data_IF_855769724236
#
_entry.id   IF_855769724236
#
_cell.length_a   1.000
_cell.length_b   1.000
_cell.length_c   1.000
_cell.angle_alpha   90.00
_cell.angle_beta   90.00
_cell.angle_gamma   90.00
#
_symmetry.space_group_name_H-M   'P 1'
#
loop_
_entity.id
_entity.type
_entity.pdbx_description
1 polymer ?
#
# COMPACT_ATOMS: atom_id res chain seq x y z
N UNK A 1 51.02 28.79 -19.57
CA UNK A 1 49.56 29.42 -18.67
C UNK A 1 48.70 28.00 -19.82
N UNK A 2 48.62 26.90 -19.89
CA UNK A 2 48.82 25.53 -20.57
C UNK A 2 48.65 24.45 -19.87
N UNK A 3 48.40 24.41 -18.52
CA UNK A 3 48.15 22.81 -17.90
C UNK A 3 47.50 22.84 -16.59
N UNK A 4 46.59 21.59 -16.75
CA UNK A 4 45.84 21.92 -15.38
C UNK A 4 44.67 22.61 -15.66
N UNK A 5 43.39 21.81 -15.93
CA UNK A 5 42.02 21.51 -15.87
C UNK A 5 40.76 20.29 -16.73
N UNK A 6 41.20 19.56 -17.12
CA UNK A 6 40.42 18.71 -17.78
C UNK A 6 40.45 17.31 -17.21
N UNK A 7 40.59 16.95 -16.68
CA UNK A 7 40.46 15.65 -16.29
C UNK A 7 40.18 14.55 -14.98
N UNK A 8 39.38 15.62 -14.12
CA UNK A 8 38.16 15.30 -12.56
C UNK A 8 37.34 14.93 -13.17
N UNK A 9 36.48 15.09 -14.58
CA UNK A 9 35.47 14.96 -15.15
C UNK A 9 34.77 13.58 -14.82
N UNK A 10 35.47 12.17 -14.74
CA UNK A 10 35.24 11.37 -15.33
C UNK A 10 35.08 10.09 -14.54
N UNK A 11 35.66 10.05 -13.39
CA UNK A 11 36.31 9.23 -12.54
C UNK A 11 35.41 9.28 -11.11
N UNK A 12 33.82 9.45 -11.22
CA UNK A 12 32.72 9.58 -10.61
C UNK A 12 31.72 8.61 -10.95
N UNK A 13 31.22 8.04 -11.65
CA UNK A 13 30.27 6.74 -11.98
C UNK A 13 30.12 5.33 -12.03
N UNK A 14 31.66 4.87 -11.30
CA UNK A 14 31.72 3.67 -10.44
C UNK A 14 31.81 3.12 -9.17
N UNK A 15 30.50 3.81 -8.38
CA UNK A 15 30.00 3.25 -7.30
C UNK A 15 29.77 2.02 -8.06
N UNK A 16 29.87 0.96 -7.65
CA UNK A 16 28.97 -0.46 -7.88
C UNK A 16 27.64 0.10 -7.40
N UNK A 17 26.74 -0.34 -8.49
CA UNK A 17 25.74 -0.45 -7.66
C UNK A 17 25.66 -1.36 -7.08
N UNK A 18 25.71 -1.75 -5.64
CA UNK A 18 25.73 -2.74 -4.83
C UNK A 18 24.39 -3.63 -5.36
N UNK A 19 24.18 -4.65 -5.94
CA UNK A 19 23.41 -5.06 -6.15
C UNK A 19 22.76 -5.57 -4.35
N UNK A 20 22.30 -4.95 -3.47
CA UNK A 20 22.16 -5.04 -1.55
C UNK A 20 20.92 -6.12 -1.66
N UNK A 21 21.15 -6.85 -1.55
CA UNK A 21 20.20 -8.35 -1.76
C UNK A 21 19.23 -7.75 -0.33
N UNK A 22 18.18 -7.90 -1.34
CA UNK A 22 16.28 -7.19 -0.09
C UNK A 22 16.47 -7.69 0.87
N UNK A 23 16.08 -7.01 1.84
CA UNK A 23 16.21 -7.61 3.16
C UNK A 23 14.49 -7.59 3.58
N UNK A 24 13.91 -7.50 4.23
CA UNK A 24 12.43 -7.61 5.32
C UNK A 24 12.17 -6.21 5.25
N UNK A 25 11.94 -5.36 5.03
CA UNK A 25 11.83 -3.66 5.04
C UNK A 25 11.48 -3.56 3.48
N UNK A 26 12.30 -4.04 2.53
CA UNK A 26 12.31 -3.76 1.31
C UNK A 26 10.67 -5.17 0.81
N UNK A 27 10.40 -5.87 0.81
CA UNK A 27 9.61 -6.98 1.18
C UNK A 27 8.32 -6.53 1.57
N UNK A 28 8.42 -6.26 2.85
CA UNK A 28 7.29 -5.64 2.94
C UNK A 28 6.74 -3.94 2.70
N UNK A 29 7.67 -3.61 2.14
CA UNK A 29 7.15 -2.37 1.48
C UNK A 29 6.54 -2.45 -0.05
N UNK A 30 7.30 -3.84 -1.24
CA UNK A 30 7.24 -4.31 -2.13
C UNK A 30 5.54 -4.63 -2.04
N UNK A 31 4.97 -5.47 -1.18
CA UNK A 31 4.06 -6.49 -1.02
C UNK A 31 2.89 -4.74 -0.49
N UNK A 32 2.85 -3.95 -0.12
CA UNK A 32 2.43 -3.00 -0.18
C UNK A 32 2.00 -2.29 -1.50
N UNK A 33 3.13 -2.03 -2.04
CA UNK A 33 3.10 -0.78 -3.68
C UNK A 33 2.61 -2.15 -4.36
N UNK A 34 2.46 -3.02 -4.43
CA UNK A 34 2.26 -3.84 -6.05
C UNK A 34 0.74 -4.53 -5.90
N UNK A 35 0.17 -4.73 -4.32
CA UNK A 35 -1.49 -5.19 -3.99
C UNK A 35 -2.02 -4.42 -4.57
N UNK A 36 -3.27 -5.19 -5.24
CA UNK A 36 -4.29 -4.54 -6.45
C UNK A 36 -5.08 -3.95 -5.08
N UNK A 37 -5.45 -4.59 -3.74
CA UNK A 37 -6.47 -4.29 -2.77
C UNK A 37 -5.67 -3.29 -1.92
N UNK A 38 -4.13 -2.60 -1.57
CA UNK A 38 -3.70 -1.75 -1.61
C UNK A 38 -4.16 0.02 -2.80
N UNK A 39 -4.39 -0.27 -3.87
CA UNK A 39 -4.30 0.62 -5.07
C UNK A 39 -5.67 0.82 -4.84
N UNK A 40 -6.69 0.05 -4.33
CA UNK A 40 -8.24 -0.01 -4.69
C UNK A 40 -8.49 0.65 -3.40
N UNK A 41 -8.29 0.82 -1.60
CA UNK A 41 -8.15 1.02 -0.88
C UNK A 41 -7.80 3.00 -0.80
N UNK A 42 -6.34 3.19 -1.55
CA UNK A 42 -6.48 4.62 -1.73
C UNK A 42 -7.21 5.33 -2.45
N UNK A 43 -8.33 4.54 -3.35
CA UNK A 43 -9.26 5.35 -4.53
C UNK A 43 -10.38 5.18 -3.53
N UNK A 44 -10.55 4.57 -2.43
CA UNK A 44 -11.50 4.81 -2.07
C UNK A 44 -11.65 5.91 -0.64
N UNK A 45 -9.77 6.38 -0.23
CA UNK A 45 -9.83 7.54 0.45
C UNK A 45 -9.92 8.98 -0.06
N UNK A 46 -9.25 8.49 -1.70
CA UNK A 46 -9.45 9.61 -2.88
C UNK A 46 -11.13 10.27 -2.73
N UNK A 47 -11.82 9.00 -2.55
CA UNK A 47 -13.29 9.47 -3.04
C UNK A 47 -13.95 9.91 -1.64
N UNK A 48 -13.66 9.59 -0.60
CA UNK A 48 -13.71 10.14 0.71
C UNK A 48 -13.89 11.69 0.91
N UNK A 49 -12.26 11.93 0.35
CA UNK A 49 -11.47 13.23 0.39
C UNK A 49 -12.44 14.33 -0.60
N UNK A 50 -12.88 13.24 -1.54
CA UNK A 50 -13.69 14.48 -2.61
C UNK A 50 -14.81 14.57 -2.06
N UNK A 51 -15.62 13.81 -1.62
CA UNK A 51 -17.11 13.88 -0.74
C UNK A 51 -17.10 15.07 -0.06
N UNK A 52 -15.88 15.20 0.85
CA UNK A 52 -15.28 16.19 2.18
C UNK A 52 -15.26 17.38 1.60
N UNK A 53 -14.40 17.69 0.02
CA UNK A 53 -14.39 19.12 -0.45
C UNK A 53 -15.99 19.56 -1.23
N UNK A 54 -16.52 18.37 -1.98
CA UNK A 54 -17.95 18.42 -2.13
C UNK A 54 -19.12 19.25 -0.89
N UNK A 55 -18.66 18.27 0.56
CA UNK A 55 -20.05 19.51 1.28
C UNK A 55 -19.03 20.30 1.71
N UNK A 56 -18.13 20.97 1.67
CA UNK A 56 -17.09 22.32 1.95
C UNK A 56 -18.04 23.07 1.21
N UNK A 57 -18.03 22.76 -0.42
CA UNK A 57 -18.56 23.17 -1.59
C UNK A 57 -19.76 24.48 -1.09
N UNK A 58 -20.49 23.79 0.40
CA UNK A 58 -21.74 24.50 0.28
C UNK A 58 -22.04 25.52 1.13
N UNK A 59 -20.68 26.00 1.29
CA UNK A 59 -19.76 27.27 1.94
C UNK A 59 -19.60 28.20 0.74
N UNK A 60 -19.48 27.89 -0.40
CA UNK A 60 -18.50 28.57 -1.44
C UNK A 60 -19.77 29.34 -1.95
N UNK A 61 -19.08 30.62 -1.98
CA UNK A 61 -20.49 32.12 -2.99
C UNK A 61 -21.07 31.50 -4.34
N UNK A 62 -22.04 31.00 -4.49
CA UNK A 62 -22.38 30.70 -6.11
C UNK A 62 -23.01 31.68 -6.37
N UNK A 63 -22.43 31.82 -8.03
CA UNK A 63 -23.36 32.89 -9.03
C UNK A 63 -24.41 31.71 -9.93
N UNK A 64 -25.78 32.23 -9.99
CA UNK A 64 -26.46 31.55 -11.21
C UNK A 64 -26.38 32.94 -11.92
N UNK A 65 -26.45 32.47 -13.23
CA UNK A 65 -26.97 33.20 -14.82
C UNK A 65 -28.22 32.04 -15.41
N UNK A 66 -29.17 32.65 -15.60
CA UNK A 66 -30.11 32.14 -16.44
C UNK A 66 -30.58 33.22 -17.41
N UNK A 67 -30.97 32.85 -18.55
CA UNK A 67 -31.65 33.16 -19.72
C UNK A 67 -32.38 32.43 -20.01
N UNK A 68 -33.49 32.85 -20.36
CA UNK A 68 -34.93 32.11 -20.70
C UNK A 68 -35.67 33.26 -21.82
N UNK A 69 -35.32 32.63 -23.12
CA UNK A 69 -36.82 33.62 -24.13
C UNK A 69 -37.00 32.69 -25.06
N UNK A 70 -37.86 33.17 -25.29
CA UNK A 70 -38.40 32.59 -26.82
C UNK A 70 -38.85 33.44 -28.45
N UNK A 71 -38.31 32.99 -29.00
CA UNK A 71 -38.40 34.04 -30.54
C UNK A 71 -39.62 33.20 -31.19
N UNK A 72 -40.04 34.18 -31.86
CA UNK A 72 -41.21 33.64 -33.33
C UNK A 72 -41.04 34.51 -34.22
N UNK A 73 -40.23 33.71 -35.17
CA UNK A 73 -39.78 34.69 -36.53
C UNK A 73 -38.51 35.71 -36.56
N UNK A 74 -38.51 36.85 -36.79
CA UNK A 74 -37.66 37.92 -36.43
C UNK A 74 -38.24 38.56 -34.96
N UNK A 75 -38.96 38.44 -34.44
CA UNK A 75 -39.77 39.23 -33.29
C UNK A 75 -39.18 38.44 -31.97
N UNK A 76 -38.95 39.08 -30.87
CA UNK A 76 -38.33 38.81 -29.98
C UNK A 76 -39.77 38.52 -29.07
N UNK A 77 -40.77 37.67 -29.12
CA UNK A 77 -41.45 37.20 -28.06
C UNK A 77 -41.72 37.58 -26.64
N UNK A 78 -40.35 37.08 -26.50
CA UNK A 78 -40.23 37.40 -24.49
C UNK A 78 -38.71 37.06 -24.23
N UNK A 79 -37.96 37.63 -23.72
CA UNK A 79 -36.29 37.20 -22.85
C UNK A 79 -36.18 37.85 -21.48
N UNK A 80 -35.95 36.79 -20.50
CA UNK A 80 -35.77 37.23 -19.15
C UNK A 80 -34.35 36.48 -18.92
N UNK A 81 -33.52 37.92 -18.02
CA UNK A 81 -32.08 37.47 -17.86
C UNK A 81 -32.19 37.53 -16.43
N UNK A 82 -31.65 36.34 -15.65
CA UNK A 82 -31.31 36.46 -13.88
C UNK A 82 -29.69 36.16 -14.13
N UNK A 83 -29.25 36.92 -13.15
CA UNK A 83 -28.30 37.27 -12.35
C UNK A 83 -28.07 37.07 -10.70
N UNK A 84 -27.86 36.31 -9.98
CA UNK A 84 -27.89 36.05 -8.54
C UNK A 84 -26.59 35.69 -8.33
N UNK A 85 -26.40 36.35 -7.21
CA UNK A 85 -25.14 36.36 -6.19
C UNK A 85 -25.95 34.91 -5.04
N UNK A 86 -25.02 34.56 -3.82
CA UNK A 86 -25.45 34.03 -2.94
C UNK A 86 -24.44 33.48 -2.39
N UNK A 87 -24.08 34.06 -1.32
CA UNK A 87 -22.97 34.03 -0.26
C UNK A 87 -23.63 33.00 0.72
N UNK A 88 -23.30 32.14 1.72
CA UNK A 88 -24.18 31.25 2.27
C UNK A 88 -22.81 31.65 3.77
N UNK A 89 -23.86 32.29 4.61
CA UNK A 89 -23.07 32.08 6.10
C UNK A 89 -23.40 30.93 7.50
N UNK A 90 -22.56 31.44 8.29
CA UNK A 90 -22.91 30.45 9.34
C UNK A 90 -24.53 30.36 9.72
N UNK A 91 -24.44 29.04 10.33
CA UNK A 91 -26.29 29.02 11.31
C UNK A 91 -27.44 29.13 9.70
N UNK A 92 -26.59 28.90 8.56
CA UNK A 92 -27.89 28.60 7.40
C UNK A 92 -28.68 29.94 6.88
N UNK A 93 -27.68 31.10 7.26
CA UNK A 93 -28.37 32.28 6.66
C UNK A 93 -27.42 32.46 5.33
N UNK A 94 -27.85 33.05 4.72
CA UNK A 94 -27.51 33.66 2.97
C UNK A 94 -27.85 34.64 2.92
N UNK A 95 -26.92 35.25 2.24
CA UNK A 95 -27.23 36.92 1.64
C UNK A 95 -27.15 36.61 0.15
N UNK A 96 -28.05 37.25 -0.36
CA UNK A 96 -28.39 37.22 -1.63
C UNK A 96 -28.53 38.67 -2.37
N UNK A 97 -27.44 38.73 -3.71
CA UNK A 97 -27.78 40.21 -4.07
C UNK A 97 -27.90 39.86 -5.91
N UNK A 98 -28.84 40.02 -6.55
CA UNK A 98 -28.97 39.66 -7.84
C UNK A 98 -29.99 41.01 -8.45
N UNK A 99 -29.62 40.54 -10.14
CA UNK A 99 -30.55 41.71 -11.00
C UNK A 99 -31.12 41.23 -11.97
N UNK A 100 -32.55 41.86 -12.44
CA UNK A 100 -33.36 40.73 -13.37
C UNK A 100 -33.59 41.70 -14.21
N UNK A 101 -33.58 41.43 -15.57
CA UNK A 101 -33.78 41.59 -16.61
C UNK A 101 -35.02 41.22 -17.59
N UNK A 102 -36.02 42.01 -18.09
CA UNK A 102 -37.19 41.39 -19.10
C UNK A 102 -37.37 41.87 -20.35
N UNK A 103 -37.43 41.67 -21.56
CA UNK A 103 -37.84 42.23 -22.84
C UNK A 103 -38.00 41.71 -23.46
N UNK A 104 -39.29 42.30 -24.01
CA UNK A 104 -40.35 41.38 -25.59
C UNK A 104 -41.81 42.03 -25.46
N UNK A 105 -42.04 41.69 -26.77
CA UNK A 105 -44.01 42.65 -27.10
C UNK A 105 -44.85 41.23 -26.12
N UNK A 106 -44.49 40.30 -26.17
CA UNK A 106 -45.69 39.59 -25.52
C UNK A 106 -44.84 38.53 -23.83
N UNK A 107 -44.65 39.88 -23.27
CA UNK A 107 -44.40 39.46 -21.84
C UNK A 107 -45.55 39.22 -20.96
N UNK A 108 -45.98 38.69 -20.44
CA UNK A 108 -46.50 38.24 -19.21
C UNK A 108 -46.72 39.22 -18.29
N UNK A 109 -48.31 39.90 -18.20
CA UNK A 109 -47.97 41.56 -17.30
C UNK A 109 -47.55 41.49 -16.14
N UNK A 110 -47.97 40.15 -15.91
CA UNK A 110 -47.46 39.97 -13.87
C UNK A 110 -45.99 39.83 -13.58
N UNK A 111 -45.49 39.37 -14.93
CA UNK A 111 -44.00 39.43 -14.45
C UNK A 111 -43.11 40.52 -15.16
N UNK A 112 -43.88 41.99 -15.92
CA UNK A 112 -43.39 43.17 -16.38
C UNK A 112 -42.54 43.48 -15.37
N UNK A 113 -40.95 43.37 -15.97
CA UNK A 113 -39.86 44.03 -15.47
C UNK A 113 -39.42 45.89 -15.47
N UNK A 114 -39.71 46.54 -15.12
CA UNK A 114 -38.95 48.27 -15.21
C UNK A 114 -37.69 48.26 -16.55
N UNK A 115 -37.84 48.96 -17.62
CA UNK A 115 -36.60 48.90 -18.17
C UNK A 115 -35.56 48.81 -17.67
N UNK A 116 -34.79 49.47 -17.29
CA UNK A 116 -34.11 49.39 -16.05
C UNK A 116 -33.67 48.25 -15.22
N UNK A 117 -34.45 47.37 -15.57
CA UNK A 117 -34.25 45.73 -14.88
C UNK A 117 -34.48 46.14 -13.21
N UNK A 118 -34.21 44.83 -12.52
CA UNK A 118 -34.94 45.06 -11.11
C UNK A 118 -33.86 44.17 -10.53
N UNK A 119 -32.90 45.46 -9.76
CA UNK A 119 -32.01 44.94 -8.26
C UNK A 119 -32.79 44.49 -7.47
N UNK A 120 -32.17 43.53 -6.36
CA UNK A 120 -32.54 43.16 -5.35
C UNK A 120 -31.54 42.90 -4.12
N UNK A 121 -31.42 43.07 -3.01
CA UNK A 121 -30.12 42.58 -2.09
C UNK A 121 -31.11 42.30 -0.89
N UNK A 122 -30.85 41.16 -0.28
CA UNK A 122 -31.23 41.01 1.13
C UNK A 122 -30.97 39.64 1.63
N UNK A 123 -31.78 39.06 2.77
CA UNK A 123 -30.54 38.63 3.63
C UNK A 123 -31.78 37.24 3.96
N UNK A 124 -31.44 35.93 3.66
CA UNK A 124 -32.59 34.68 4.24
C UNK A 124 -32.09 34.12 4.90
N UNK A 125 -33.32 34.16 5.85
CA UNK A 125 -32.49 33.43 7.30
C UNK A 125 -33.60 32.22 7.77
N UNK A 126 -33.27 30.86 7.84
CA UNK A 126 -34.12 30.05 8.42
C UNK A 126 -34.73 30.12 9.18
N UNK A 127 -36.22 29.43 9.29
CA UNK A 127 -37.00 29.83 10.62
C UNK A 127 -36.97 28.33 11.29
N UNK A 128 -36.73 28.02 12.94
CA UNK A 128 -36.91 27.12 13.33
C UNK A 128 -35.67 26.33 13.81
N UNK A 129 -35.26 25.15 14.22
CA UNK A 129 -34.73 24.48 14.72
C UNK A 129 -33.37 24.15 13.70
N UNK A 130 -33.66 24.92 12.71
CA UNK A 130 -32.48 25.19 11.18
C UNK A 130 -31.53 25.81 11.20
N UNK A 131 -31.88 27.12 12.58
CA UNK A 131 -31.26 28.11 12.49
C UNK A 131 -29.73 27.57 14.09
N UNK A 132 -29.85 26.59 14.53
CA UNK A 132 -29.35 25.64 15.53
C UNK A 132 -28.32 24.85 14.94
N UNK A 133 -28.97 24.26 13.76
CA UNK A 133 -28.05 22.46 13.44
C UNK A 133 -28.60 22.89 11.46
N UNK A 134 -27.32 23.61 11.19
CA UNK A 134 -27.44 23.71 9.69
C UNK A 134 -27.45 22.74 9.08
N UNK A 135 -27.96 21.85 7.80
CA UNK A 135 -27.88 21.04 7.17
C UNK A 135 -26.60 20.91 6.37
N UNK A 136 -26.23 21.80 6.54
CA UNK A 136 -24.56 22.22 5.76
C UNK A 136 -23.69 21.80 6.54
N UNK A 137 -23.80 22.29 7.54
CA UNK A 137 -23.01 21.90 8.76
C UNK A 137 -22.59 20.18 8.99
N UNK A 138 -23.87 19.82 9.32
CA UNK A 138 -24.05 18.45 9.31
C UNK A 138 -23.52 17.64 7.89
N UNK A 139 -23.39 18.14 7.54
CA UNK A 139 -23.27 16.95 6.02
C UNK A 139 -21.79 17.56 5.82
N UNK A 140 -21.13 18.35 6.39
CA UNK A 140 -19.21 18.67 6.43
C UNK A 140 -19.26 18.13 7.67
N UNK A 141 -19.88 18.09 8.46
CA UNK A 141 -19.32 16.73 9.68
C UNK A 141 -19.20 15.37 9.70
N UNK A 142 -20.52 14.62 9.08
CA UNK A 142 -20.72 13.72 8.65
C UNK A 142 -19.35 13.26 7.43
N UNK A 143 -19.38 14.62 6.17
CA UNK A 143 -18.28 13.82 5.40
C UNK A 143 -17.01 13.79 5.50
N UNK A 144 -16.61 14.17 7.07
CA UNK A 144 -15.49 14.65 7.69
C UNK A 144 -15.28 13.20 8.40
N UNK A 145 -16.18 12.78 9.57
CA UNK A 145 -16.31 11.40 9.70
C UNK A 145 -16.00 10.29 8.60
N UNK A 146 -16.57 10.54 7.48
CA UNK A 146 -16.21 9.38 6.43
C UNK A 146 -14.95 9.59 6.12
N UNK A 147 -14.50 10.68 5.78
CA UNK A 147 -13.27 10.88 5.27
C UNK A 147 -12.07 10.01 6.49
N UNK A 148 -12.51 10.60 8.05
CA UNK A 148 -11.43 9.74 8.67
C UNK A 148 -11.96 8.03 8.87
N UNK A 149 -12.89 7.34 8.98
CA UNK A 149 -13.30 6.51 8.66
C UNK A 149 -12.60 5.91 7.01
N UNK A 150 -12.27 6.20 6.02
CA UNK A 150 -11.74 5.60 5.07
C UNK A 150 -9.99 6.03 5.53
N UNK A 151 -9.74 6.74 6.53
CA UNK A 151 -7.99 7.02 6.18
C UNK A 151 -7.96 5.73 7.12
N UNK A 152 -8.49 5.51 8.50
CA UNK A 152 -8.55 4.26 9.13
C UNK A 152 -8.41 2.99 8.37
N UNK A 153 -9.21 3.03 7.28
CA UNK A 153 -9.43 1.39 6.55
C UNK A 153 -8.06 1.42 5.52
N UNK A 154 -8.08 2.48 5.15
CA UNK A 154 -6.93 2.79 4.63
C UNK A 154 -5.36 2.27 4.85
N UNK A 155 -5.42 2.43 6.37
CA UNK A 155 -4.11 2.14 7.27
C UNK A 155 -4.55 0.30 7.74
N UNK A 156 -5.51 0.30 7.61
CA UNK A 156 -6.00 -1.51 8.44
C UNK A 156 -5.38 -2.09 7.24
N UNK A 157 -5.79 -1.98 5.85
CA UNK A 157 -5.68 -2.44 4.85
C UNK A 157 -3.82 -2.90 4.58
N UNK A 158 -3.18 -1.26 5.09
CA UNK A 158 -1.66 -1.48 5.04
C UNK A 158 -1.44 -2.50 5.90
N UNK A 159 -1.68 -2.67 7.39
CA UNK A 159 -1.26 -3.81 8.72
C UNK A 159 -1.47 -4.80 7.65
N UNK A 160 -2.90 -5.02 6.80
CA UNK A 160 -2.79 -6.80 6.71
C UNK A 160 -2.00 -7.30 5.81
N UNK A 161 -1.41 -6.39 4.74
CA UNK A 161 -1.12 -6.73 3.67
C UNK A 161 0.46 -7.13 4.33
N UNK A 162 1.20 -6.05 5.33
CA UNK A 162 2.73 -6.18 5.86
C UNK A 162 2.39 -7.84 6.82
N UNK A 163 1.46 -7.58 7.64
CA UNK A 163 0.78 -8.78 8.53
C UNK A 163 1.01 -10.48 7.60
N UNK A 164 0.78 -10.71 6.43
CA UNK A 164 0.67 -11.18 5.25
C UNK A 164 1.91 -11.75 4.92
N UNK A 165 2.77 -10.68 4.60
CA UNK A 165 4.04 -10.91 3.90
C UNK A 165 4.70 -11.37 5.02
N UNK A 166 5.14 -10.61 6.08
CA UNK A 166 6.32 -11.13 7.15
C UNK A 166 5.60 -12.45 7.55
N UNK A 167 4.10 -12.84 7.74
CA UNK A 167 4.59 -14.21 8.39
C UNK A 167 4.59 -14.96 6.99
N UNK A 168 4.71 -14.49 5.75
CA UNK A 168 5.24 -15.65 4.06
C UNK A 168 6.50 -15.63 4.20
N UNK A 169 7.23 -14.36 4.45
CA UNK A 169 9.04 -14.04 4.31
C UNK A 169 9.58 -15.15 5.15
N UNK A 170 8.85 -14.77 6.69
CA UNK A 170 9.43 -15.70 7.19
C UNK A 170 9.09 -17.00 8.14
N UNK A 171 8.10 -17.91 7.29
CA UNK A 171 8.49 -18.96 6.70
C UNK A 171 9.46 -19.82 5.68
N UNK A 172 9.21 -18.80 4.78
CA UNK A 172 10.21 -19.10 3.65
C UNK A 172 11.88 -18.98 4.18
N UNK A 173 12.69 -17.99 5.16
CA UNK A 173 13.56 -18.09 6.24
C UNK A 173 13.66 -19.40 6.83
N UNK A 174 12.40 -19.73 7.83
CA UNK A 174 12.50 -20.85 8.59
C UNK A 174 12.79 -22.07 7.64
N UNK A 175 12.40 -22.27 6.31
CA UNK A 175 12.64 -23.43 5.78
C UNK A 175 14.24 -23.73 4.84
N UNK A 176 14.37 -22.19 4.61
CA UNK A 176 15.92 -22.07 4.26
C UNK A 176 16.84 -22.29 5.19
N UNK A 177 16.67 -22.04 6.56
CA UNK A 177 17.71 -22.36 7.80
C UNK A 177 17.46 -23.83 8.25
N UNK A 178 16.39 -24.45 7.94
CA UNK A 178 15.88 -25.99 7.94
C UNK A 178 16.64 -26.57 7.09
N UNK A 179 16.97 -26.22 5.87
CA UNK A 179 17.21 -26.99 4.50
C UNK A 179 18.86 -27.25 4.97
N UNK A 180 19.62 -25.76 5.70
CA UNK A 180 20.31 -25.60 6.11
C UNK A 180 21.15 -26.71 7.38
N UNK A 181 20.35 -26.64 8.12
CA UNK A 181 20.38 -27.70 9.30
C UNK A 181 19.92 -29.45 8.93
N UNK A 182 19.46 -29.71 7.83
CA UNK A 182 19.40 -30.81 7.38
C UNK A 182 20.25 -31.08 6.27
N UNK A 183 20.93 -30.29 5.58
CA UNK A 183 22.56 -30.37 4.95
C UNK A 183 23.07 -30.85 5.49
N UNK A 184 23.85 -29.68 6.70
CA UNK A 184 25.04 -29.82 7.69
C UNK A 184 24.56 -31.28 8.40
N UNK A 185 23.55 -31.74 9.25
CA UNK A 185 23.37 -32.78 9.70
C UNK A 185 23.53 -34.11 8.92
N UNK A 186 23.34 -34.09 7.63
CA UNK A 186 23.44 -34.71 6.63
C UNK A 186 25.61 -35.34 6.16
N UNK A 187 25.86 -34.16 5.87
CA UNK A 187 27.23 -34.19 5.81
C UNK A 187 28.30 -34.68 6.70
N UNK A 188 27.44 -34.22 8.42
CA UNK A 188 28.29 -34.62 9.33
C UNK A 188 27.68 -36.42 9.93
N UNK A 189 26.51 -36.86 9.44
CA UNK A 189 26.22 -38.39 9.24
C UNK A 189 27.55 -39.17 8.17
N UNK A 190 27.59 -38.59 6.85
CA UNK A 190 28.14 -39.17 6.08
C UNK A 190 30.09 -39.25 6.17
N UNK A 191 30.39 -38.27 6.93
CA UNK A 191 31.92 -38.10 7.65
C UNK A 191 31.82 -38.96 8.38
N UNK A 192 30.59 -39.26 9.47
CA UNK A 192 31.05 -40.31 10.34
C UNK A 192 30.96 -42.11 10.03
N UNK A 193 29.72 -42.22 9.11
CA UNK A 193 29.62 -43.06 8.26
C UNK A 193 31.33 -44.09 7.80
N UNK A 194 32.19 -43.07 6.64
CA UNK A 194 33.23 -43.04 6.21
C UNK A 194 33.93 -43.76 7.66
N UNK A 195 33.91 -42.92 8.52
CA UNK A 195 34.80 -43.42 10.03
C UNK A 195 34.58 -44.32 10.42
N UNK A 196 33.03 -45.15 10.52
CA UNK A 196 32.47 -46.37 10.79
C UNK A 196 32.87 -47.37 9.76
N UNK A 197 33.24 -47.05 8.66
CA UNK A 197 33.80 -48.20 7.46
C UNK A 197 34.55 -48.43 7.47
N UNK A 198 35.99 -47.61 8.16
CA UNK A 198 37.52 -47.34 8.09
C UNK A 198 37.69 -48.77 9.42
N UNK A 199 36.83 -48.39 10.67
CA UNK A 199 36.73 -49.08 11.65
C UNK A 199 36.26 -50.40 11.45
N UNK A 200 35.17 -50.96 10.87
CA UNK A 200 34.48 -51.82 10.42
C UNK A 200 35.66 -52.92 10.24
N UNK A 201 36.30 -52.41 8.63
CA UNK A 201 37.62 -52.89 8.45
C UNK A 201 38.78 -53.31 9.42
N UNK A 202 38.90 -52.63 10.31
CA UNK A 202 39.64 -53.10 11.00
C UNK A 202 39.37 -54.01 12.10
N UNK A 203 38.14 -54.18 12.08
CA UNK A 203 37.51 -55.45 13.36
C UNK A 203 36.94 -54.57 14.54
N UNK A 204 37.00 -52.90 14.39
CA UNK A 204 36.66 -52.43 15.43
C UNK A 204 35.12 -51.99 16.05
N UNK A 205 34.32 -52.56 15.04
CA UNK A 205 32.91 -52.37 14.96
C UNK A 205 32.16 -53.09 14.16
N UNK A 206 30.61 -53.45 14.86
CA UNK A 206 29.96 -54.53 13.89
C UNK A 206 29.22 -54.07 12.60
N UNK A 207 29.27 -55.01 11.80
CA UNK A 207 28.33 -54.79 10.12
C UNK A 207 27.32 -54.00 10.64
N UNK A 208 26.22 -54.38 12.03
CA UNK A 208 25.41 -54.23 12.23
C UNK A 208 25.10 -52.61 12.47
N UNK A 209 25.88 -52.23 13.49
CA UNK A 209 26.17 -50.38 13.54
C UNK A 209 26.16 -49.63 12.22
N UNK A 210 27.28 -50.49 11.23
CA UNK A 210 27.40 -49.72 10.18
C UNK A 210 26.33 -49.74 9.41
N UNK A 211 25.42 -50.73 9.29
CA UNK A 211 24.04 -50.41 8.62
C UNK A 211 23.22 -49.67 9.20
N UNK A 212 22.68 -49.44 10.33
CA UNK A 212 21.73 -48.33 11.43
C UNK A 212 22.54 -47.09 10.59
N UNK A 213 23.62 -46.50 10.80
CA UNK A 213 24.28 -45.16 10.80
C UNK A 213 24.22 -45.34 8.76
N UNK A 214 24.36 -46.46 8.03
CA UNK A 214 23.80 -45.88 6.45
C UNK A 214 22.58 -45.41 6.42
N UNK A 215 21.66 -45.98 7.23
CA UNK A 215 20.01 -46.05 7.36
C UNK A 215 19.61 -44.64 7.56
N UNK A 216 20.32 -44.31 8.87
CA UNK A 216 20.33 -42.87 9.56
C UNK A 216 20.33 -41.72 8.30
N UNK A 217 21.69 -42.09 7.70
CA UNK A 217 22.43 -40.68 6.70
C UNK A 217 21.60 -40.81 5.46
N UNK A 218 21.03 -41.97 5.11
CA UNK A 218 20.04 -41.87 4.22
C UNK A 218 18.78 -41.06 4.24
N UNK A 219 17.53 -41.24 5.71
CA UNK A 219 17.29 -40.73 5.84
C UNK A 219 17.09 -38.96 5.82
N UNK A 220 18.63 -39.17 7.08
CA UNK A 220 18.60 -37.43 6.86
C UNK A 220 19.03 -36.73 5.30
N UNK A 221 19.43 -37.75 4.46
CA UNK A 221 19.62 -36.94 2.65
C UNK A 221 18.68 -37.00 2.03
N UNK A 222 17.29 -37.97 2.75
CA UNK A 222 16.02 -37.87 2.17
C UNK A 222 15.43 -36.52 2.41
N UNK A 223 15.29 -36.41 4.03
CA UNK A 223 15.12 -35.06 4.61
C UNK A 223 15.34 -33.43 4.03
N UNK A 224 16.90 -33.96 3.84
CA UNK A 224 17.48 -32.47 3.14
C UNK A 224 16.94 -32.17 1.90
N UNK A 225 16.49 -33.13 0.87
CA UNK A 225 16.31 -33.08 -0.01
C UNK A 225 14.34 -32.41 0.04
N UNK A 226 13.50 -32.84 0.96
CA UNK A 226 12.23 -32.68 1.02
C UNK A 226 12.55 -31.03 1.82
N UNK A 227 13.10 -31.07 2.63
CA UNK A 227 13.40 -29.47 2.90
C UNK A 227 13.94 -28.70 1.71
N UNK A 228 14.57 -28.39 1.06
CA UNK A 228 14.80 -28.00 -0.28
C UNK A 228 13.54 -27.71 -1.21
N UNK A 229 12.66 -28.64 -1.41
CA UNK A 229 11.55 -28.49 -2.15
C UNK A 229 10.85 -27.46 -1.03
N UNK A 230 10.41 -27.75 0.00
CA UNK A 230 9.48 -27.25 1.02
C UNK A 230 10.32 -25.47 1.29
N UNK A 231 11.74 -25.33 0.73
CA UNK A 231 11.89 -23.78 1.00
C UNK A 231 12.07 -23.32 -0.77
N UNK A 232 11.80 -23.91 -1.65
CA UNK A 232 11.38 -23.33 -3.04
C UNK A 232 9.76 -23.62 -3.39
N UNK A 233 8.95 -24.26 -2.51
CA UNK A 233 7.86 -24.12 -2.55
C UNK A 233 7.08 -22.73 -1.45
N UNK A 234 7.74 -22.69 -0.69
CA UNK A 234 7.44 -21.39 0.12
C UNK A 234 8.10 -20.24 -0.60
N UNK A 235 9.27 -19.93 -1.18
CA UNK A 235 9.53 -18.36 -2.34
C UNK A 235 8.63 -18.39 -3.24
N UNK A 236 8.52 -19.82 -3.53
CA UNK A 236 7.24 -19.48 -4.94
C UNK A 236 5.98 -18.82 -4.46
N UNK A 237 5.83 -19.28 -2.65
CA UNK A 237 4.07 -18.41 -2.33
C UNK A 237 4.27 -16.64 -2.09
N UNK A 238 5.74 -16.76 -1.53
CA UNK A 238 6.07 -15.43 -1.70
C UNK A 238 6.56 -14.87 -2.56
N UNK A 239 7.04 -14.84 -4.04
CA UNK A 239 6.81 -14.25 -4.84
C UNK A 239 5.54 -14.52 -5.36
N UNK A 240 4.86 -15.20 -5.51
CA UNK A 240 3.82 -15.32 -6.08
C UNK A 240 2.70 -14.05 -5.62
N UNK A 241 2.81 -14.18 -4.50
CA UNK A 241 2.35 -12.81 -3.38
C UNK A 241 2.59 -11.26 -4.10
N UNK A 242 3.79 -11.21 -4.54
CA UNK A 242 4.26 -9.75 -5.24
C UNK A 242 3.23 -9.89 -6.48
N UNK A 243 3.07 -10.92 -7.08
CA UNK A 243 2.80 -10.79 -8.53
C UNK A 243 3.81 -10.86 -9.70
N UNK A 244 4.77 -10.92 -9.23
CA UNK A 244 6.35 -10.38 -9.73
C UNK A 244 6.40 -11.76 -10.57
N UNK A 245 6.77 -12.12 -12.11
CA UNK A 245 7.00 -13.34 -12.59
C UNK A 245 8.76 -13.79 -12.06
N UNK A 246 9.07 -14.94 -11.75
CA UNK A 246 10.01 -15.41 -10.62
C UNK A 246 11.50 -14.97 -11.77
N UNK A 247 11.70 -14.74 -12.87
CA UNK A 247 12.70 -14.26 -13.44
C UNK A 247 12.82 -12.78 -13.07
N UNK A 248 12.37 -12.01 -12.75
CA UNK A 248 12.48 -10.44 -12.43
C UNK A 248 13.34 -9.77 -11.40
N UNK A 249 13.75 -11.04 -10.53
CA UNK A 249 13.90 -10.90 -8.61
C UNK A 249 15.41 -10.68 -8.75
N UNK A 250 15.70 -9.43 -7.91
CA UNK A 250 16.89 -9.18 -7.06
C UNK A 250 16.78 -10.32 -5.96
N UNK A 251 17.84 -10.59 -5.83
CA UNK A 251 18.30 -11.78 -4.73
C UNK A 251 17.10 -11.37 -3.04
N UNK A 252 16.90 -11.92 -2.44
CA UNK A 252 16.29 -12.08 -1.22
C UNK A 252 17.27 -12.55 -0.14
N UNK A 253 17.72 -12.08 0.53
CA UNK A 253 18.22 -12.55 1.48
C UNK A 253 17.48 -12.98 2.52
N UNK A 254 17.74 -14.12 3.05
CA UNK A 254 16.88 -14.80 4.58
C UNK A 254 17.15 -14.38 5.40
N UNK A 255 16.42 -14.04 6.21
CA UNK A 255 16.71 -13.65 7.84
C UNK A 255 17.71 -14.73 8.26
N UNK A 256 18.94 -14.00 9.02
CA UNK A 256 19.69 -14.72 9.82
C UNK A 256 18.77 -15.12 11.41
N UNK A 257 18.58 -16.23 11.56
CA UNK A 257 17.81 -16.98 12.34
C UNK A 257 19.01 -17.16 13.65
N UNK A 258 19.55 -16.20 14.32
CA UNK A 258 20.29 -16.93 15.30
C UNK A 258 19.52 -18.35 16.50
N UNK A 259 20.28 -19.48 16.23
CA UNK A 259 19.60 -20.39 16.72
C UNK A 259 19.43 -20.65 18.31
N UNK A 260 20.83 -19.70 18.57
CA UNK A 260 20.23 -19.45 20.55
C UNK A 260 18.95 -18.47 20.95
N UNK A 261 18.39 -17.64 20.56
CA UNK A 261 17.07 -17.21 20.79
C UNK A 261 15.50 -17.19 20.54
N UNK A 262 15.63 -18.82 19.88
CA UNK A 262 14.23 -19.20 19.05
C UNK A 262 13.56 -20.30 19.42
N UNK A 263 14.64 -21.12 19.20
CA UNK A 263 14.67 -22.73 19.34
C UNK A 263 14.82 -23.78 20.57
N UNK A 264 15.65 -23.53 21.64
CA UNK A 264 16.15 -23.90 22.77
C UNK A 264 16.95 -25.21 22.96
N UNK A 265 17.35 -25.23 21.10
CA UNK A 265 18.00 -26.22 20.90
C UNK A 265 19.32 -26.11 21.30
N UNK A 266 19.87 -27.25 21.90
CA UNK A 266 21.14 -27.22 22.66
C UNK A 266 22.10 -26.49 20.45
N UNK A 267 23.10 -25.52 21.03
CA UNK A 267 23.95 -25.41 20.60
C UNK A 267 24.28 -26.77 19.55
N UNK A 268 25.08 -26.64 18.49
CA UNK A 268 25.96 -28.06 18.11
C UNK A 268 27.10 -28.09 18.83
N UNK A 269 27.47 -28.50 19.73
CA UNK A 269 28.89 -28.29 20.56
C UNK A 269 29.80 -28.57 19.47
N UNK A 270 30.63 -27.52 18.81
CA UNK A 270 31.70 -26.99 18.14
C UNK A 270 32.63 -27.90 19.74
N UNK A 271 32.81 -28.77 19.75
CA UNK A 271 33.58 -29.50 20.40
C UNK A 271 35.06 -29.25 19.15
N UNK A 272 35.42 -27.82 20.11
CA UNK A 272 37.23 -27.16 19.39
C UNK A 272 38.17 -28.86 19.85
N UNK A 273 38.11 -29.83 18.97
CA UNK A 273 39.47 -30.43 19.01
C UNK A 273 40.69 -29.56 18.87
N UNK A 274 40.80 -29.44 20.51
CA UNK A 274 41.74 -29.12 20.99
C UNK A 274 42.89 -30.21 21.10
N UNK A 275 43.67 -30.72 19.95
CA UNK A 275 44.41 -31.46 20.12
C UNK A 275 45.39 -31.56 21.37
N UNK A 276 44.93 -32.54 22.19
CA UNK A 276 45.53 -32.68 23.75
C UNK A 276 47.23 -33.59 23.00
N UNK A 277 48.08 -32.90 23.81
CA UNK A 277 49.52 -33.53 22.99
C UNK A 277 50.25 -35.02 23.09
#
# INVERSE_FOLDING_TARGET
MTTMLRFVGLLGCLLPLGIHAQTLPDFLEAAVIESPVWQRASIDLRKAEAKLLEAQAAFDPTWRLSDRGKSVGANLSYRYQDVQWRIPALGGVDLYVGGQWGQGDWMNPESALPASGLVAAGISVPMGPTLWFSERQQKVTRARWHYRMAEQQWNLTRWDIQRKALDLYLTWSLKVAAQEAYASSWTYLDAQLNMYRQAFRMGGVSQRDTLDLFAARNTRKSQALQSGWEAQTAFEKMSSFLGLPIDSMKAWQPMELEADTWLGLPVPVAHSVEAFP
#
